data_IF_878745543671
#
_entry.id   IF_878745543671
#
_cell.length_a   1.000
_cell.length_b   1.000
_cell.length_c   1.000
_cell.angle_alpha   90.00
_cell.angle_beta   90.00
_cell.angle_gamma   90.00
#
_symmetry.space_group_name_H-M   'P 1'
#
loop_
_entity.id
_entity.type
_entity.pdbx_description
1 polymer ?
#
# COMPACT_ATOMS: atom_id res chain seq x y z
N UNK A 1 -17.22 -2.65 -3.34
CA UNK A 1 -16.54 -1.58 -2.27
C UNK A 1 -17.33 -1.97 -0.55
N UNK A 2 -16.48 -1.64 -0.13
CA UNK A 2 -16.64 -2.57 1.54
C UNK A 2 -17.64 -1.27 2.24
N UNK A 3 -19.37 -1.17 2.46
CA UNK A 3 -19.73 -0.04 2.97
C UNK A 3 -19.45 0.13 4.34
N UNK A 4 -19.05 -0.98 5.06
CA UNK A 4 -18.93 -0.83 6.63
C UNK A 4 -17.61 0.10 7.08
N UNK A 5 -16.17 -0.09 5.77
CA UNK A 5 -15.10 0.29 5.93
C UNK A 5 -15.39 2.10 5.75
N UNK A 6 -15.77 2.62 4.59
CA UNK A 6 -16.46 3.83 4.08
C UNK A 6 -16.75 4.44 5.78
N UNK A 7 -18.05 3.46 6.23
CA UNK A 7 -18.53 4.23 6.71
C UNK A 7 -17.82 4.87 8.11
N UNK A 8 -17.15 3.75 8.55
CA UNK A 8 -16.07 3.95 9.48
C UNK A 8 -14.82 5.12 9.74
N UNK A 9 -14.73 5.16 7.91
CA UNK A 9 -14.04 6.38 8.04
C UNK A 9 -14.57 8.07 7.89
N UNK A 10 -15.58 7.78 6.87
CA UNK A 10 -16.73 8.95 7.07
C UNK A 10 -16.86 9.64 8.35
N UNK A 11 -17.35 8.23 9.37
CA UNK A 11 -17.65 8.79 10.89
C UNK A 11 -16.36 9.48 11.60
N UNK A 12 -15.08 9.25 11.12
CA UNK A 12 -14.09 9.58 11.46
C UNK A 12 -14.01 10.82 10.91
N UNK A 13 -14.12 11.67 9.77
CA UNK A 13 -14.16 12.90 8.82
C UNK A 13 -13.08 12.38 8.24
N UNK A 14 -12.84 11.02 7.89
CA UNK A 14 -11.83 11.01 6.87
C UNK A 14 -12.49 10.80 5.28
N UNK A 15 -11.99 11.94 3.96
CA UNK A 15 -12.37 11.96 3.01
C UNK A 15 -12.11 10.77 1.95
N UNK A 16 -13.14 9.97 1.64
CA UNK A 16 -12.62 8.82 1.06
C UNK A 16 -12.85 8.77 -0.18
N UNK A 17 -13.41 9.97 -0.90
CA UNK A 17 -13.12 10.47 -2.20
C UNK A 17 -11.47 10.23 -2.90
N UNK A 18 -10.55 10.90 -1.81
CA UNK A 18 -9.27 11.08 -2.33
C UNK A 18 -8.63 9.95 -1.48
N UNK A 19 -8.12 8.62 -2.37
CA UNK A 19 -7.58 7.74 -1.69
C UNK A 19 -5.96 8.08 -1.46
N UNK A 20 -5.72 8.99 -2.78
CA UNK A 20 -4.33 9.17 -2.93
C UNK A 20 -3.91 10.19 -1.59
N UNK A 21 -4.65 10.67 -1.22
CA UNK A 21 -4.15 11.13 -0.08
C UNK A 21 -3.96 10.45 1.72
N UNK A 22 -4.36 9.27 1.50
CA UNK A 22 -4.58 8.17 2.66
C UNK A 22 -3.40 7.65 2.48
N UNK A 23 -2.70 6.88 3.77
CA UNK A 23 -1.98 6.00 3.89
C UNK A 23 -1.84 5.16 5.45
N UNK A 24 -1.68 4.01 5.09
CA UNK A 24 -1.18 3.27 6.49
C UNK A 24 -0.19 3.81 7.62
N UNK A 25 -0.63 4.27 8.50
CA UNK A 25 0.03 4.57 8.98
C UNK A 25 0.92 3.72 10.61
N UNK A 26 2.48 3.38 11.33
CA UNK A 26 3.19 2.63 11.96
C UNK A 26 2.63 2.61 13.12
N UNK A 27 2.19 1.65 14.06
CA UNK A 27 1.78 1.47 15.41
C UNK A 27 3.14 0.52 15.78
N UNK A 28 3.32 0.89 17.01
CA UNK A 28 4.59 0.47 17.78
C UNK A 28 4.03 -0.57 18.57
N UNK A 29 4.72 -1.89 18.96
CA UNK A 29 4.15 -2.12 20.34
C UNK A 29 4.48 -1.92 21.10
N UNK A 30 4.46 -2.46 22.57
CA UNK A 30 4.10 -1.71 23.64
C UNK A 30 5.23 -1.33 24.32
N UNK A 31 6.80 -2.14 23.80
CA UNK A 31 7.95 -1.97 23.92
C UNK A 31 8.39 -1.15 23.41
N UNK A 32 7.74 -0.01 22.67
CA UNK A 32 8.31 1.06 21.58
C UNK A 32 9.35 0.79 20.44
N UNK A 33 9.73 -0.45 20.91
CA UNK A 33 11.15 -1.06 19.65
C UNK A 33 10.56 -1.82 18.36
N UNK A 34 9.45 -2.56 18.24
CA UNK A 34 9.06 -3.41 17.39
C UNK A 34 7.98 -2.43 16.62
N UNK A 35 7.78 -2.53 15.48
CA UNK A 35 6.22 -2.30 14.71
C UNK A 35 5.48 -3.19 14.72
N UNK A 36 4.17 -2.80 15.15
CA UNK A 36 3.59 -4.02 14.98
C UNK A 36 2.48 -4.07 13.36
N UNK A 37 2.41 -5.52 13.18
CA UNK A 37 2.02 -5.83 12.16
C UNK A 37 1.09 -5.65 11.97
N UNK A 38 -0.13 -5.05 10.68
CA UNK A 38 -1.12 -4.30 10.29
C UNK A 38 -1.76 -5.68 10.32
N UNK A 39 -2.99 -5.79 11.55
CA UNK A 39 -3.74 -6.95 11.19
C UNK A 39 -5.55 -6.32 10.82
N UNK A 40 -6.51 -6.46 11.32
CA UNK A 40 -8.07 -6.37 10.68
C UNK A 40 -8.12 -4.87 11.10
N UNK A 41 -7.74 -4.15 12.03
CA UNK A 41 -7.57 -3.13 12.35
C UNK A 41 -6.53 -2.46 12.19
N UNK A 42 -6.87 -1.48 10.99
CA UNK A 42 -5.61 -0.62 10.95
C UNK A 42 -5.80 0.89 11.57
N UNK A 43 -5.01 1.23 11.67
CA UNK A 43 -4.25 3.08 11.47
C UNK A 43 -4.44 3.83 10.09
N UNK A 44 -5.23 4.37 9.52
CA UNK A 44 -5.11 5.59 8.43
C UNK A 44 -4.98 6.60 8.89
N UNK A 45 -3.89 7.06 8.27
CA UNK A 45 -3.55 8.66 8.62
C UNK A 45 -3.89 9.37 7.11
N UNK A 46 -4.91 10.52 7.17
CA UNK A 46 -5.19 11.78 6.33
C UNK A 46 -4.74 12.51 6.46
N UNK A 47 -3.66 13.23 5.89
CA UNK A 47 -3.36 14.17 6.42
C UNK A 47 -2.55 14.35 8.02
N UNK A 48 -3.23 15.33 8.83
CA UNK A 48 -2.79 15.58 10.35
C UNK A 48 -3.74 14.15 11.09
N UNK A 49 -5.49 13.60 10.52
CA UNK A 49 -6.10 12.94 11.17
C UNK A 49 -5.13 11.54 10.89
N UNK A 50 -5.57 10.96 11.88
CA UNK A 50 -5.33 9.95 12.61
C UNK A 50 -7.08 8.71 12.79
N UNK A 51 -7.41 7.58 12.06
CA UNK A 51 -8.34 6.97 12.08
C UNK A 51 -8.42 5.78 12.35
N UNK A 52 -8.77 4.79 13.25
CA UNK A 52 -8.82 3.20 12.96
C UNK A 52 -9.82 2.47 12.35
N UNK A 53 -9.76 1.79 11.40
CA UNK A 53 -10.63 1.35 10.28
C UNK A 53 -10.54 -0.63 10.51
N UNK A 54 -11.66 -1.31 10.43
CA UNK A 54 -12.35 -2.36 10.33
C UNK A 54 -11.82 -2.57 8.71
N UNK A 55 -10.70 -3.42 8.00
CA UNK A 55 -10.89 -3.81 7.09
C UNK A 55 -10.78 -5.41 6.68
N UNK A 56 -11.35 -6.06 5.40
CA UNK A 56 -11.44 -7.51 5.45
C UNK A 56 -10.13 -7.93 4.73
N UNK A 57 -10.33 -9.19 4.61
CA UNK A 57 -9.04 -9.69 3.60
C UNK A 57 -9.01 -9.22 2.38
N UNK A 58 -7.56 -9.54 1.35
CA UNK A 58 -7.99 -8.96 -0.19
C UNK A 58 -8.69 -9.63 -0.92
N UNK A 59 -8.78 -10.90 -0.74
CA UNK A 59 -9.35 -12.01 -1.16
C UNK A 59 -10.77 -12.02 -0.68
N UNK A 60 -11.54 -11.11 0.09
CA UNK A 60 -12.90 -10.89 -0.23
C UNK A 60 -12.84 -9.39 -0.53
N UNK A 61 -12.15 -8.51 -1.27
CA UNK A 61 -12.27 -7.56 -1.63
C UNK A 61 -12.30 -7.31 -3.02
N UNK A 62 -12.04 -8.51 -3.77
CA UNK A 62 -12.18 -8.60 -4.96
C UNK A 62 -13.77 -8.28 -6.29
N UNK A 63 -14.16 -6.87 -6.28
CA UNK A 63 -15.99 -6.83 -5.71
C UNK A 63 -16.13 -6.23 -7.32
N UNK A 64 -14.90 -5.81 -8.30
CA UNK A 64 -14.82 -5.22 -9.64
C UNK A 64 -14.86 -6.59 -10.39
N UNK A 65 -14.89 -5.89 -12.18
CA UNK A 65 -14.95 -6.84 -13.39
C UNK A 65 -14.05 -6.26 -14.39
N UNK A 66 -13.90 -4.86 -14.35
CA UNK A 66 -13.02 -4.39 -15.35
C UNK A 66 -11.90 -5.18 -15.80
N UNK A 67 -11.45 -5.01 -16.92
CA UNK A 67 -9.86 -5.79 -17.48
C UNK A 67 -8.95 -4.60 -17.32
N UNK A 68 -7.53 -3.88 -16.63
CA UNK A 68 -7.03 -3.40 -17.20
C UNK A 68 -6.29 -2.87 -18.15
N UNK A 69 -6.39 -2.21 -18.68
CA UNK A 69 -5.12 -2.20 -20.14
C UNK A 69 -3.90 -2.39 -19.97
N UNK A 70 -2.74 -2.62 -20.79
CA UNK A 70 -1.47 -2.98 -20.51
C UNK A 70 -0.87 -2.01 -19.77
N UNK A 71 -0.10 -1.69 -18.71
CA UNK A 71 0.93 -1.26 -18.37
C UNK A 71 2.22 -1.23 -18.70
N UNK A 72 3.03 -1.62 -20.12
CA UNK A 72 4.18 -1.61 -20.48
C UNK A 72 4.41 -0.26 -20.69
N UNK A 73 3.36 0.71 -20.67
CA UNK A 73 3.80 2.02 -20.76
C UNK A 73 3.08 2.61 -19.44
N UNK A 74 3.43 4.26 -19.18
CA UNK A 74 2.61 5.00 -18.68
C UNK A 74 1.31 4.29 -18.15
N UNK A 75 0.96 4.14 -16.95
CA UNK A 75 -0.47 3.34 -16.34
C UNK A 75 -1.18 4.06 -16.78
N UNK A 76 -2.55 4.59 -17.27
CA UNK A 76 -3.58 5.03 -17.01
C UNK A 76 -3.84 6.07 -15.85
N UNK A 77 -4.27 7.42 -15.91
CA UNK A 77 -4.21 8.02 -14.04
C UNK A 77 -5.32 7.77 -13.66
N UNK A 78 -6.43 7.04 -13.77
CA UNK A 78 -7.43 6.21 -13.29
C UNK A 78 -6.80 5.34 -12.07
N UNK A 79 -5.96 4.60 -12.44
CA UNK A 79 -4.74 3.47 -11.20
C UNK A 79 -4.11 4.59 -10.66
N UNK A 80 -3.85 5.68 -10.42
CA UNK A 80 -2.50 6.55 -10.26
C UNK A 80 -3.07 6.72 -8.37
N UNK A 81 -4.54 6.59 -8.34
CA UNK A 81 -4.70 7.03 -6.59
C UNK A 81 -4.14 5.49 -6.13
N UNK A 82 -4.36 4.64 -6.63
CA UNK A 82 -4.39 3.17 -6.21
C UNK A 82 -2.49 2.71 -5.77
N UNK A 83 -1.88 3.29 -7.04
CA UNK A 83 0.07 3.17 -6.68
C UNK A 83 0.32 4.40 -5.67
N UNK A 84 0.00 5.79 -5.79
CA UNK A 84 0.12 6.66 -4.60
C UNK A 84 -0.34 6.10 -3.46
N UNK A 85 -1.25 5.46 -2.87
CA UNK A 85 -1.72 5.28 -1.57
C UNK A 85 -1.00 3.71 -1.46
N UNK A 86 -0.30 2.91 -2.02
CA UNK A 86 1.02 2.01 -1.87
C UNK A 86 2.11 2.40 -1.60
N UNK A 87 2.37 3.43 -2.48
CA UNK A 87 3.84 4.20 -2.08
C UNK A 87 3.99 5.06 -1.02
N UNK A 88 2.77 5.59 -0.93
CA UNK A 88 2.94 6.59 0.31
C UNK A 88 3.34 5.85 1.73
N UNK A 89 2.47 4.94 1.35
CA UNK A 89 2.39 3.98 2.80
C UNK A 89 3.51 3.14 3.06
N UNK A 90 4.40 3.02 1.96
CA UNK A 90 5.97 2.61 1.94
C UNK A 90 6.83 3.41 2.00
N UNK A 91 6.63 4.74 1.89
CA UNK A 91 7.46 5.48 2.05
C UNK A 91 7.29 5.99 3.60
N UNK A 92 6.08 6.14 4.44
CA UNK A 92 5.38 6.95 5.37
C UNK A 92 6.07 5.37 6.55
N UNK A 93 6.16 4.34 5.94
CA UNK A 93 7.20 3.22 7.07
C UNK A 93 8.21 3.52 7.43
N UNK A 94 9.00 3.78 5.86
CA UNK A 94 10.43 3.91 6.10
C UNK A 94 10.89 4.85 6.42
N UNK A 95 10.30 5.99 6.74
CA UNK A 95 10.11 7.28 7.21
C UNK A 95 10.35 7.18 8.99
N UNK A 96 9.12 6.31 9.53
CA UNK A 96 8.73 6.59 10.68
C UNK A 96 9.91 5.17 11.35
N UNK A 97 10.02 3.88 10.72
CA UNK A 97 11.09 2.95 11.62
C UNK A 97 12.79 4.04 10.99
N UNK A 98 12.89 5.27 10.34
CA UNK A 98 14.16 5.54 9.61
C UNK A 98 15.32 4.49 9.55
N UNK A 99 14.75 3.69 8.70
CA UNK A 99 15.10 2.65 7.70
C UNK A 99 14.43 2.87 6.46
N UNK A 100 15.51 2.41 5.51
CA UNK A 100 14.93 2.06 4.07
C UNK A 100 15.04 0.90 3.53
N UNK A 101 14.33 0.47 2.85
CA UNK A 101 14.07 -0.93 2.16
C UNK A 101 15.00 -0.74 0.87
N UNK A 102 15.66 -1.87 0.64
CA UNK A 102 16.51 -2.00 -0.38
C UNK A 102 15.46 -2.28 -1.74
N UNK A 103 16.00 -1.71 -3.12
CA UNK A 103 15.26 -2.28 -4.30
C UNK A 103 14.83 -3.69 -4.16
N UNK A 104 15.92 -4.25 -3.85
CA UNK A 104 15.66 -6.14 -3.95
C UNK A 104 14.36 -6.57 -2.96
N UNK A 105 14.17 -6.22 -1.74
CA UNK A 105 13.52 -5.74 -0.79
C UNK A 105 12.53 -5.71 -0.89
N UNK A 106 12.22 -4.54 -1.51
CA UNK A 106 10.74 -4.28 -2.14
C UNK A 106 10.02 -4.88 -3.60
N UNK A 107 11.34 -5.05 -4.67
CA UNK A 107 10.95 -5.91 -5.05
C UNK A 107 10.44 -7.83 -5.04
N UNK A 108 10.50 -8.08 -3.91
CA UNK A 108 10.33 -8.90 -3.20
C UNK A 108 8.85 -8.87 -2.63
N UNK A 109 9.02 -8.23 -1.42
CA UNK A 109 7.46 -7.65 -1.36
C UNK A 109 6.39 -7.33 -2.21
N UNK A 110 6.59 -6.68 -2.99
CA UNK A 110 5.54 -6.48 -4.17
C UNK A 110 4.99 -7.83 -5.08
N UNK A 111 6.60 -9.21 -4.98
CA UNK A 111 6.03 -9.93 -5.59
C UNK A 111 5.37 -11.09 -4.75
N UNK A 112 5.49 -11.07 -3.28
CA UNK A 112 4.96 -11.91 -2.49
C UNK A 112 3.46 -11.59 -2.38
N UNK A 113 3.16 -9.98 -2.28
CA UNK A 113 2.01 -9.33 -2.08
C UNK A 113 1.17 -10.11 -3.37
N UNK A 114 1.92 -9.70 -4.66
CA UNK A 114 1.17 -10.54 -5.94
C UNK A 114 0.97 -12.12 -5.69
N UNK A 115 1.71 -13.15 -4.82
CA UNK A 115 1.53 -14.03 -5.22
C UNK A 115 0.69 -14.88 -3.70
N UNK A 116 0.61 -13.97 -2.44
CA UNK A 116 0.06 -14.30 -1.42
C UNK A 116 -0.75 -13.28 -1.01
N UNK A 117 -1.70 -12.84 -1.60
CA UNK A 117 -1.82 -11.19 -0.94
C UNK A 117 -2.53 -11.16 0.26
N UNK A 118 -3.33 -12.26 1.10
CA UNK A 118 -3.68 -12.76 2.51
C UNK A 118 -2.58 -13.70 3.15
N UNK A 119 -1.12 -13.87 2.58
CA UNK A 119 -0.23 -14.27 3.46
C UNK A 119 0.40 -13.69 4.08
N UNK A 120 1.66 -13.99 5.06
CA UNK A 120 2.33 -13.68 6.19
C UNK A 120 4.22 -13.05 5.80
N UNK A 121 4.70 -12.49 5.91
CA UNK A 121 6.10 -12.05 5.76
C UNK A 121 6.87 -11.91 7.20
N UNK A 122 8.02 -12.26 7.22
CA UNK A 122 9.04 -11.73 8.28
C UNK A 122 9.28 -10.23 8.37
N UNK A 123 9.28 -9.33 7.49
CA UNK A 123 9.24 -8.06 7.14
C UNK A 123 7.95 -7.32 7.20
N UNK A 124 8.09 -6.37 8.53
CA UNK A 124 6.51 -5.90 8.81
C UNK A 124 5.88 -5.29 7.66
N UNK A 125 6.66 -4.59 7.08
CA UNK A 125 6.10 -3.59 5.50
C UNK A 125 5.15 -4.30 4.79
N UNK A 126 5.76 -5.95 5.03
CA UNK A 126 4.70 -6.26 4.11
C UNK A 126 3.22 -6.39 4.70
N UNK A 127 2.63 -6.11 5.61
CA UNK A 127 1.23 -6.16 6.48
C UNK A 127 1.02 -4.64 6.29
N UNK A 128 1.51 -3.52 5.92
CA UNK A 128 1.26 -2.29 6.10
C UNK A 128 1.29 -2.29 3.80
N UNK A 129 1.66 -2.99 3.34
CA UNK A 129 1.56 -2.82 1.93
C UNK A 129 0.00 -3.51 1.91
N UNK A 130 -0.14 -4.46 2.73
CA UNK A 130 -1.60 -5.52 2.55
C UNK A 130 -2.52 -4.23 3.29
N UNK A 131 -2.58 -3.85 4.15
CA UNK A 131 -3.21 -2.63 4.80
C UNK A 131 -3.28 -1.79 3.95
N UNK A 132 -2.66 -1.59 3.08
CA UNK A 132 -2.55 -0.06 1.50
C UNK A 132 -3.53 -0.62 1.16
N UNK A 133 -3.58 -2.09 0.04
CA UNK A 133 -4.09 -2.34 -0.88
C UNK A 133 -5.70 -2.61 -0.34
N UNK A 134 -5.86 -3.45 0.79
CA UNK A 134 -6.87 -3.47 2.01
C UNK A 134 -7.82 -2.21 2.02
N UNK A 135 -7.44 -0.59 1.88
CA UNK A 135 -8.01 0.39 2.31
C UNK A 135 -8.40 0.61 0.60
N UNK A 136 -7.95 0.19 -0.27
CA UNK A 136 -8.20 0.94 -1.24
C UNK A 136 -9.08 0.42 -2.37
N UNK A 137 -9.46 -1.43 -2.00
CA UNK A 137 -10.25 -2.01 -2.52
C UNK A 137 -11.30 -2.01 -1.51
N UNK A 138 -11.17 -1.60 -0.76
CA UNK A 138 -12.52 -1.49 0.53
C UNK A 138 -12.97 0.25 0.08
N UNK A 139 -12.75 1.04 -0.62
CA UNK A 139 -13.49 2.27 -1.50
C UNK A 139 -13.35 2.65 -2.61
N UNK A 140 -12.75 1.28 -3.26
CA UNK A 140 -13.24 1.45 -4.58
C UNK A 140 -13.70 -0.35 -4.84
N UNK A 141 -14.34 -0.28 -6.49
CA UNK A 141 -14.78 -1.59 -6.45
C UNK A 141 -13.08 -1.79 -7.67
N UNK A 142 -12.29 -3.19 -7.39
CA UNK A 142 -11.28 -3.48 -7.98
C UNK A 142 -11.14 -4.67 -8.28
N UNK A 143 -11.38 -4.98 -9.34
CA UNK A 143 -11.02 -7.03 -10.10
C UNK A 143 -9.89 -7.44 -9.48
N UNK A 144 -9.56 -8.79 -9.99
CA UNK A 144 -8.39 -9.09 -9.47
C UNK A 144 -7.38 -8.73 -10.55
N UNK A 145 -7.70 -8.75 -11.49
CA UNK A 145 -7.26 -8.59 -12.66
C UNK A 145 -6.16 -7.10 -12.48
N UNK A 146 -7.36 -5.95 -12.29
CA UNK A 146 -6.48 -4.82 -11.76
C UNK A 146 -5.69 -4.38 -10.74
N UNK A 147 -5.63 -5.25 -9.73
CA UNK A 147 -5.03 -5.73 -8.45
C UNK A 147 -3.51 -6.25 -9.13
N UNK A 148 -3.68 -7.32 -10.34
CA UNK A 148 -2.56 -7.86 -10.08
C UNK A 148 -1.63 -7.00 -10.81
N UNK A 149 -2.39 -6.38 -12.13
CA UNK A 149 -1.63 -5.46 -12.74
C UNK A 149 -0.93 -4.48 -12.10
N UNK A 150 -1.54 -3.37 -10.98
CA UNK A 150 -1.06 -2.71 -10.69
C UNK A 150 0.22 -3.27 -9.47
N UNK A 151 0.00 -4.08 -8.85
CA UNK A 151 0.95 -4.90 -7.75
C UNK A 151 2.60 -5.24 -8.88
N UNK A 152 1.67 -6.09 -10.02
CA UNK A 152 3.06 -6.51 -10.97
C UNK A 152 3.77 -5.43 -11.40
N UNK A 153 3.13 -3.61 -11.80
CA UNK A 153 3.84 -3.05 -11.86
C UNK A 153 4.75 -2.45 -11.23
N UNK A 154 4.33 -2.13 -9.75
CA UNK A 154 5.50 -1.69 -8.60
C UNK A 154 6.52 -2.23 -8.46
N UNK A 155 6.19 -4.27 -8.72
CA UNK A 155 7.48 -4.93 -8.51
C UNK A 155 8.48 -4.81 -10.16
N UNK A 156 8.27 -4.37 -11.13
CA UNK A 156 8.73 -3.81 -12.10
C UNK A 156 9.22 -2.84 -12.03
N UNK A 157 8.80 -1.78 -11.25
CA UNK A 157 8.98 -0.57 -11.10
C UNK A 157 10.58 -0.95 -10.20
N UNK A 158 10.40 -1.32 -8.92
CA UNK A 158 11.38 -1.83 -7.57
C UNK A 158 12.53 -2.33 -8.43
N UNK A 159 12.40 -3.28 -8.99
CA UNK A 159 13.46 -4.33 -9.87
C UNK A 159 14.10 -3.46 -11.23
N UNK A 160 13.57 -2.19 -11.75
CA UNK A 160 14.00 -1.18 -13.03
C UNK A 160 15.09 -0.55 -12.44
N UNK A 161 14.87 -0.02 -10.92
CA UNK A 161 15.81 0.55 -10.06
C UNK A 161 16.73 -0.03 -9.48
N UNK A 162 16.59 -1.47 -8.79
CA UNK A 162 17.62 -2.01 -8.55
C UNK A 162 19.20 -2.17 -9.51
N UNK A 163 20.46 -1.70 -9.24
CA UNK A 163 21.20 -1.59 -9.74
C UNK A 163 22.48 -2.79 -9.32
N UNK A 164 22.74 -2.45 -8.02
CA UNK A 164 23.66 -3.33 -7.28
C UNK A 164 22.79 -3.88 -5.81
N UNK A 165 23.45 -4.86 -5.20
CA UNK A 165 22.85 -5.42 -3.74
C UNK A 165 22.63 -4.04 -3.15
N UNK A 166 21.61 -3.96 -2.49
CA UNK A 166 21.99 -2.94 -1.38
C UNK A 166 21.29 -1.52 -1.92
N UNK A 167 21.43 -1.41 -3.10
CA UNK A 167 20.81 0.03 -3.95
C UNK A 167 19.42 0.13 -3.09
N UNK A 168 19.09 1.58 -3.21
CA UNK A 168 17.56 2.15 -2.52
C UNK A 168 17.45 3.22 -3.30
N UNK A 169 17.42 3.14 -4.65
CA UNK A 169 17.08 4.18 -5.54
C UNK A 169 15.75 4.09 -6.12
N UNK A 170 15.07 3.04 -5.34
CA UNK A 170 13.32 3.10 -5.78
C UNK A 170 12.81 3.55 -4.90
N UNK A 171 13.34 3.92 -3.55
CA UNK A 171 12.92 4.59 -2.27
C UNK A 171 13.52 6.07 -2.90
N UNK A 172 15.07 6.34 -3.18
CA UNK A 172 15.25 7.75 -3.38
C UNK A 172 14.51 8.63 -4.43
N UNK A 173 14.46 7.90 -5.60
CA UNK A 173 13.74 8.25 -6.71
C UNK A 173 12.20 8.29 -7.08
N UNK A 174 11.50 7.47 -6.24
CA UNK A 174 9.85 7.12 -6.07
C UNK A 174 9.45 7.45 -5.22
N UNK A 175 9.36 6.69 -3.84
CA UNK A 175 9.09 6.83 -3.07
C UNK A 175 9.14 7.83 -2.11
N UNK A 176 10.07 8.88 -2.42
CA UNK A 176 11.20 10.35 -1.60
C UNK A 176 9.83 11.07 -2.23
N UNK A 177 9.53 11.21 -3.59
CA UNK A 177 8.72 12.26 -3.76
C UNK A 177 6.79 12.17 -3.38
N UNK A 178 6.57 11.06 -3.40
CA UNK A 178 5.37 10.70 -2.67
C UNK A 178 5.05 11.59 -1.52
N UNK A 179 5.88 11.22 -0.50
CA UNK A 179 5.50 12.15 1.06
C UNK A 179 5.81 13.87 0.86
N UNK A 180 5.98 14.41 -0.21
CA UNK A 180 7.00 15.72 0.13
C UNK A 180 8.21 15.59 0.22
N UNK A 181 9.07 16.43 -0.36
CA UNK A 181 10.29 16.21 0.07
C UNK A 181 10.79 17.27 1.04
#
# INVERSE_FOLDING_TARGET
>A
MDANAVAELEKAGVKVDQPERLYVAVEWDADGKHVRPVGERVQIRAGEQLAHVTLKPISQLFTGDVKPPSFAKAPPPEYQPFFLLIEATAAGYCRAVRNTETDQEFERLYRHLLRRPDGTDRNPLFSHLQGAVRLYMSLRDVSQAEFEAVIQRLHQSARHFQTHTGSINYFQEVLREVLGA
#
